data_IF_498070507792
#
_entry.id   IF_498070507792
#
_cell.length_a   1.000
_cell.length_b   1.000
_cell.length_c   1.000
_cell.angle_alpha   90.00
_cell.angle_beta   90.00
_cell.angle_gamma   90.00
#
_symmetry.space_group_name_H-M   'P 1'
#
loop_
_entity.id
_entity.type
_entity.pdbx_description
1 polymer ?
#
# COMPACT_ATOMS: atom_id res chain seq x y z
N UNK A 1 17.69 -12.04 13.91
CA UNK A 1 17.94 -11.08 12.70
C UNK A 1 16.28 -10.90 12.37
N UNK A 2 16.77 -9.41 11.80
CA UNK A 2 15.25 -8.73 11.41
C UNK A 2 14.26 -9.20 10.26
N UNK A 3 12.95 -9.48 10.60
CA UNK A 3 12.03 -10.12 9.80
C UNK A 3 11.56 -9.31 8.92
N UNK A 4 11.12 -8.80 7.58
CA UNK A 4 10.36 -8.47 6.79
C UNK A 4 8.67 -8.70 6.69
N UNK A 5 7.99 -8.04 7.20
CA UNK A 5 6.31 -8.44 6.83
C UNK A 5 6.30 -7.19 5.59
N UNK A 6 5.54 -7.97 4.29
CA UNK A 6 5.03 -7.82 3.06
C UNK A 6 3.73 -7.50 3.12
N UNK A 7 2.56 -6.60 3.37
CA UNK A 7 1.36 -6.28 2.87
C UNK A 7 1.13 -6.44 1.98
N UNK A 8 -0.13 -7.05 1.46
CA UNK A 8 -1.00 -7.64 -0.08
C UNK A 8 -2.09 -7.11 -0.23
N UNK A 9 -2.00 -5.84 0.11
CA UNK A 9 -4.27 -6.18 -0.56
C UNK A 9 -4.45 -6.41 -1.59
N UNK A 10 -5.43 -7.14 -2.11
CA UNK A 10 -5.74 -7.49 -3.66
C UNK A 10 -7.14 -7.89 -3.23
N UNK A 11 -8.07 -7.17 -4.74
CA UNK A 11 -9.41 -7.55 -5.16
C UNK A 11 -9.22 -7.89 -5.96
N UNK A 12 -9.86 -8.80 -6.22
CA UNK A 12 -10.35 -9.60 -8.14
C UNK A 12 -8.88 -9.46 -8.59
N UNK A 13 -7.97 -10.18 -7.88
CA UNK A 13 -6.60 -10.18 -8.59
C UNK A 13 -5.93 -11.74 -8.38
N UNK A 14 -7.30 -12.68 -8.64
CA UNK A 14 -6.69 -14.09 -8.90
C UNK A 14 -5.38 -14.57 -9.54
N UNK A 15 -5.34 -13.63 -10.76
CA UNK A 15 -4.00 -14.52 -11.92
C UNK A 15 -2.38 -13.66 -11.22
N UNK A 16 -2.38 -12.82 -10.56
CA UNK A 16 -1.65 -12.61 -9.82
C UNK A 16 -0.92 -12.79 -8.36
N UNK A 17 -2.04 -13.68 -7.88
CA UNK A 17 -1.61 -13.54 -6.29
C UNK A 17 -0.31 -14.70 -6.41
N UNK A 18 -0.33 -16.18 -7.07
CA UNK A 18 0.88 -17.01 -6.89
C UNK A 18 1.97 -16.14 -7.48
N UNK A 19 1.97 -15.67 -8.43
CA UNK A 19 2.76 -14.88 -9.34
C UNK A 19 3.74 -13.85 -8.08
N UNK A 20 2.91 -13.28 -7.81
CA UNK A 20 3.76 -11.82 -6.88
C UNK A 20 4.17 -12.84 -5.48
N UNK A 21 3.39 -14.12 -5.00
CA UNK A 21 4.09 -14.43 -3.93
C UNK A 21 5.45 -15.26 -3.97
N UNK A 22 5.59 -15.70 -5.33
CA UNK A 22 6.82 -16.44 -5.96
C UNK A 22 7.75 -15.35 -6.22
N UNK A 23 7.47 -14.03 -6.73
CA UNK A 23 8.18 -13.49 -7.30
C UNK A 23 9.17 -12.75 -6.12
N UNK A 24 7.99 -12.36 -4.81
CA UNK A 24 8.76 -12.14 -3.62
C UNK A 24 9.61 -13.24 -2.71
N UNK A 25 9.15 -14.27 -2.74
CA UNK A 25 9.50 -15.45 -2.15
C UNK A 25 11.08 -15.79 -2.95
N UNK A 26 10.91 -15.39 -4.28
CA UNK A 26 12.61 -15.88 -4.86
C UNK A 26 13.30 -14.36 -4.31
N UNK A 27 12.80 -13.72 -4.52
CA UNK A 27 13.69 -11.90 -4.48
C UNK A 27 13.90 -11.84 -2.93
N UNK A 28 13.11 -12.06 -1.70
CA UNK A 28 13.61 -11.98 -0.82
C UNK A 28 14.31 -13.24 -0.21
N UNK A 29 14.54 -14.38 -0.41
CA UNK A 29 15.18 -15.32 -0.18
C UNK A 29 16.35 -15.85 -0.87
N UNK A 30 16.60 -14.74 -1.69
CA UNK A 30 17.98 -14.82 -3.01
C UNK A 30 18.88 -13.74 -1.71
N UNK A 31 18.20 -12.54 -1.31
CA UNK A 31 18.45 -11.87 -0.40
C UNK A 31 18.86 -11.98 0.56
N UNK A 32 18.69 -13.13 1.45
CA UNK A 32 18.71 -13.70 2.16
C UNK A 32 17.64 -12.87 3.87
N UNK A 33 16.88 -12.64 3.80
CA UNK A 33 16.00 -11.77 4.15
C UNK A 33 14.94 -12.44 4.68
N UNK A 34 14.70 -12.36 6.09
CA UNK A 34 13.59 -12.93 6.69
C UNK A 34 12.09 -12.77 6.39
N UNK A 35 11.38 -13.06 5.95
CA UNK A 35 9.75 -12.57 5.51
C UNK A 35 8.53 -13.22 5.89
N UNK A 36 7.82 -12.83 5.74
CA UNK A 36 6.38 -12.94 6.00
C UNK A 36 5.62 -12.35 4.90
N UNK A 37 4.39 -12.68 4.31
CA UNK A 37 3.58 -12.34 2.72
C UNK A 37 2.33 -12.24 3.81
N UNK A 38 1.62 -10.95 3.29
CA UNK A 38 0.42 -11.06 4.61
C UNK A 38 -0.75 -10.25 3.50
N UNK A 39 -1.44 -11.35 2.71
CA UNK A 39 -2.37 -11.30 1.51
C UNK A 39 -3.84 -11.13 2.53
N UNK A 40 -4.45 -9.94 1.83
CA UNK A 40 -5.41 -9.64 2.59
C UNK A 40 -6.65 -9.30 1.51
N UNK A 41 -7.19 -9.93 1.18
CA UNK A 41 -8.47 -9.96 0.09
C UNK A 41 -10.00 -9.34 0.37
N UNK A 42 -10.03 -8.28 -0.18
CA UNK A 42 -11.21 -7.04 0.23
C UNK A 42 -12.07 -7.57 -0.51
N UNK A 43 -12.96 -8.89 -0.45
CA UNK A 43 -13.94 -9.27 -0.64
C UNK A 43 -14.02 -9.60 -2.07
N UNK A 44 -13.53 -10.17 -2.92
CA UNK A 44 -13.20 -10.68 -4.06
C UNK A 44 -14.41 -11.59 -4.67
N UNK A 45 -14.77 -11.20 -5.72
CA UNK A 45 -16.26 -12.38 -6.59
C UNK A 45 -15.38 -13.01 -7.42
N UNK A 46 -14.05 -12.98 -7.82
CA UNK A 46 -13.28 -14.12 -8.61
C UNK A 46 -13.00 -15.08 -7.51
N UNK A 47 -11.77 -15.91 -8.42
CA UNK A 47 -10.70 -16.92 -7.39
C UNK A 47 -9.72 -16.69 -6.53
N UNK A 48 -9.51 -15.22 -6.35
CA UNK A 48 -8.64 -14.46 -5.69
C UNK A 48 -8.35 -15.03 -3.98
N UNK A 49 -9.65 -15.29 -3.35
CA UNK A 49 -9.36 -15.96 -2.07
C UNK A 49 -8.96 -17.75 -1.85
N UNK A 50 -9.80 -18.08 -3.04
CA UNK A 50 -8.96 -19.37 -3.35
C UNK A 50 -7.43 -19.66 -3.54
N UNK A 51 -7.09 -18.32 -4.79
CA UNK A 51 -5.98 -18.90 -4.72
C UNK A 51 -4.65 -18.12 -3.79
N UNK A 52 -5.08 -17.41 -2.66
CA UNK A 52 -4.47 -17.01 -1.40
C UNK A 52 -4.67 -18.49 -0.03
N UNK A 53 -5.41 -18.91 -0.17
CA UNK A 53 -5.81 -20.07 0.63
C UNK A 53 -4.19 -21.37 0.04
N UNK A 54 -4.56 -21.12 -1.12
CA UNK A 54 -3.78 -22.30 -1.90
C UNK A 54 -2.45 -21.82 -1.28
N UNK A 55 -1.68 -20.77 -1.64
CA UNK A 55 -0.16 -20.27 -1.47
C UNK A 55 0.05 -20.34 -0.08
N UNK A 56 -0.93 -19.85 0.97
CA UNK A 56 -0.90 -20.22 2.11
C UNK A 56 -0.95 -21.67 2.70
N UNK A 57 -1.36 -22.46 2.32
CA UNK A 57 -1.24 -23.78 2.74
C UNK A 57 0.28 -24.64 2.16
N UNK A 58 0.92 -24.29 1.47
CA UNK A 58 2.39 -24.60 0.41
C UNK A 58 3.55 -23.66 1.25
N UNK A 59 2.97 -22.57 1.60
CA UNK A 59 4.29 -21.77 2.35
C UNK A 59 3.98 -21.21 3.61
N UNK A 60 4.34 -21.53 4.28
CA UNK A 60 4.35 -21.07 6.05
C UNK A 60 4.68 -19.42 6.41
N UNK A 61 5.41 -19.12 5.58
CA UNK A 61 5.75 -17.02 5.68
C UNK A 61 4.62 -16.80 4.74
N UNK A 62 3.52 -17.05 4.42
CA UNK A 62 1.78 -16.23 3.69
C UNK A 62 1.04 -16.77 4.44
N UNK A 63 0.35 -15.83 5.14
CA UNK A 63 -0.34 -15.78 5.66
C UNK A 63 -1.66 -14.69 4.77
N UNK A 64 -3.04 -15.63 4.85
CA UNK A 64 -4.22 -14.73 4.23
C UNK A 64 -4.99 -14.25 5.23
N UNK A 65 -5.67 -13.23 4.79
CA UNK A 65 -7.19 -12.65 5.68
C UNK A 65 -8.16 -12.02 4.02
N UNK A 66 -9.12 -12.72 4.55
CA UNK A 66 -10.05 -12.39 4.16
C UNK A 66 -11.52 -11.46 4.93
N UNK A 67 -11.85 -10.69 3.95
CA UNK A 67 -12.93 -9.97 4.41
C UNK A 67 -14.03 -10.40 3.90
N UNK A 68 -15.60 -10.43 4.53
CA UNK A 68 -16.74 -10.90 4.36
C UNK A 68 -17.42 -10.13 3.19
N UNK A 69 -16.99 -8.99 2.72
CA UNK A 69 -17.03 -8.32 1.55
C UNK A 69 -16.03 -6.96 1.18
N UNK A 70 -16.32 -6.31 0.14
CA UNK A 70 -15.81 -4.92 -0.03
C UNK A 70 -15.89 -3.88 1.03
N UNK A 71 -14.56 -3.95 1.93
CA UNK A 71 -14.41 -2.32 2.35
C UNK A 71 -13.79 -1.75 1.71
N UNK A 72 -12.84 -1.40 1.29
CA UNK A 72 -11.77 -0.92 0.66
C UNK A 72 -10.49 -1.04 0.75
N UNK A 73 -9.45 -0.59 -0.08
CA UNK A 73 -7.83 -0.79 0.21
C UNK A 73 -7.51 -0.33 1.22
N UNK A 74 -7.72 0.76 1.64
CA UNK A 74 -7.31 1.26 3.27
C UNK A 74 -7.54 0.30 4.63
N UNK A 75 -8.74 -0.13 4.14
CA UNK A 75 -9.33 -1.13 5.43
C UNK A 75 -8.07 -2.52 5.32
N UNK A 76 -8.42 -2.97 3.97
CA UNK A 76 -7.38 -4.31 3.52
C UNK A 76 -5.63 -3.58 4.01
N UNK A 77 -5.74 -2.58 4.24
CA UNK A 77 -4.30 -2.12 4.55
C UNK A 77 -3.81 -2.23 5.47
N UNK A 78 -4.94 -1.59 6.33
CA UNK A 78 -4.84 -1.74 8.36
C UNK A 78 -5.11 -3.07 8.64
N UNK A 79 -5.99 -4.09 7.90
CA UNK A 79 -5.85 -4.97 8.68
C UNK A 79 -4.69 -6.05 8.51
N UNK A 80 -4.00 -5.89 7.18
CA UNK A 80 -2.28 -6.37 6.62
C UNK A 80 -1.59 -6.18 7.70
N UNK A 81 -1.68 -4.65 8.12
CA UNK A 81 -0.68 -3.83 9.13
C UNK A 81 -0.69 -4.65 10.51
N UNK A 82 -1.56 -4.55 10.82
CA UNK A 82 -2.56 -5.48 12.18
C UNK A 82 -2.13 -7.10 12.10
N UNK A 83 -1.97 -8.05 11.31
CA UNK A 83 -1.41 -8.84 11.06
C UNK A 83 -0.34 -9.12 10.74
N UNK A 84 0.33 -8.25 10.40
CA UNK A 84 2.08 -8.41 10.45
C UNK A 84 3.19 -8.42 11.69
N UNK A 85 4.13 -9.77 11.40
CA UNK A 85 4.31 -9.57 12.87
C UNK A 85 5.81 -9.12 13.00
N UNK A 86 6.77 -8.20 11.35
CA UNK A 86 7.80 -8.11 11.04
C UNK A 86 8.52 -7.18 11.83
N UNK A 87 9.49 -6.63 11.95
CA UNK A 87 10.44 -5.68 13.00
C UNK A 87 10.11 -4.58 11.88
N UNK A 88 9.99 -4.94 9.90
CA UNK A 88 9.66 -3.96 9.38
C UNK A 88 8.32 -4.04 8.73
N UNK A 89 7.42 -3.32 7.56
CA UNK A 89 6.37 -3.97 7.45
C UNK A 89 6.49 -2.88 6.02
N UNK A 90 6.39 -3.54 4.91
CA UNK A 90 6.16 -2.93 3.99
C UNK A 90 4.70 -3.34 3.17
N UNK A 91 4.11 -2.43 2.59
CA UNK A 91 3.14 -2.31 1.92
C UNK A 91 2.86 -2.42 0.53
N UNK A 92 2.57 -2.99 -0.58
CA UNK A 92 2.45 -3.06 -2.13
C UNK A 92 1.37 -3.34 -2.18
N UNK A 93 1.01 -2.95 -3.96
CA UNK A 93 -0.02 -4.22 -4.75
C UNK A 93 0.35 -5.32 -5.07
N UNK A 94 -0.80 -6.21 -5.08
CA UNK A 94 -0.43 -7.30 -5.58
C UNK A 94 -0.51 -7.69 -7.60
N UNK A 95 -0.53 -6.74 -7.86
CA UNK A 95 -0.38 -6.17 -9.08
C UNK A 95 1.11 -6.30 -10.00
N UNK A 96 2.16 -5.98 -9.03
CA UNK A 96 3.80 -5.79 -9.44
C UNK A 96 3.58 -4.66 -10.14
N UNK A 97 2.76 -3.54 -10.33
CA UNK A 97 2.82 -2.33 -10.69
C UNK A 97 4.11 -1.61 -9.75
N UNK A 98 4.30 -2.25 -8.90
CA UNK A 98 5.76 -1.66 -8.12
C UNK A 98 6.97 -2.73 -8.47
N UNK A 99 8.25 -2.27 -8.61
CA UNK A 99 9.49 -2.75 -8.79
C UNK A 99 9.52 -3.50 -7.47
N UNK A 100 9.32 -4.82 -7.66
CA UNK A 100 9.48 -5.66 -5.93
C UNK A 100 11.09 -5.40 -5.68
N UNK A 101 12.25 -5.22 -6.33
CA UNK A 101 13.54 -5.14 -6.14
C UNK A 101 13.44 -3.49 -5.51
N UNK A 102 12.61 -2.54 -5.31
CA UNK A 102 12.49 -1.35 -4.40
C UNK A 102 12.33 -1.86 -3.02
N UNK A 103 11.90 -3.12 -2.86
CA UNK A 103 11.70 -3.35 -1.47
C UNK A 103 13.05 -3.80 -0.63
N UNK A 104 14.17 -4.33 -1.55
CA UNK A 104 15.79 -4.47 -1.17
C UNK A 104 16.27 -3.09 -1.20
N UNK A 105 15.94 -2.44 -1.49
CA UNK A 105 16.52 -0.48 -1.17
C UNK A 105 15.72 -0.63 -0.14
N UNK A 106 14.25 -0.29 -0.23
CA UNK A 106 13.71 0.10 1.17
C UNK A 106 14.08 -0.33 2.24
N UNK A 107 14.51 -2.09 2.55
CA UNK A 107 14.63 -2.45 3.71
C UNK A 107 16.25 -2.27 3.72
N UNK A 108 17.34 -1.97 2.85
CA UNK A 108 18.64 -1.28 3.30
C UNK A 108 18.58 -0.15 3.75
N UNK A 109 17.56 0.95 3.64
CA UNK A 109 17.66 2.09 3.88
C UNK A 109 17.11 2.31 5.99
N UNK A 110 15.98 1.29 6.11
CA UNK A 110 15.58 1.17 7.07
C UNK A 110 16.49 0.53 8.20
N UNK A 111 17.76 -0.32 7.00
CA UNK A 111 18.68 -0.97 8.49
C UNK A 111 19.64 0.42 8.95
N UNK A 112 19.14 1.66 7.63
CA UNK A 112 20.40 2.71 8.03
C UNK A 112 19.36 3.65 9.06
N UNK A 113 18.38 3.26 9.88
CA UNK A 113 17.89 4.03 10.66
C UNK A 113 16.78 4.99 10.33
N UNK A 114 16.16 4.70 9.09
CA UNK A 114 15.00 5.73 8.56
C UNK A 114 14.03 4.53 9.00
N UNK A 115 12.78 5.72 9.53
CA UNK A 115 11.81 4.68 10.22
C UNK A 115 10.48 4.56 9.33
N UNK A 116 10.33 4.87 8.37
CA UNK A 116 9.71 5.35 7.13
C UNK A 116 10.34 5.39 5.31
N UNK A 117 10.14 4.72 4.97
CA UNK A 117 10.68 4.33 3.60
C UNK A 117 9.50 4.50 2.71
N UNK A 118 9.57 5.44 1.51
CA UNK A 118 8.48 5.44 0.44
C UNK A 118 8.44 5.09 -0.46
N UNK A 119 7.98 4.76 -1.54
CA UNK A 119 8.47 4.39 -2.94
C UNK A 119 7.61 5.82 -3.62
N UNK A 120 8.54 6.05 -4.45
CA UNK A 120 7.89 8.04 -4.92
C UNK A 120 7.46 7.65 -6.42
N UNK A 121 6.65 7.93 -6.82
CA UNK A 121 6.75 7.56 -9.24
C UNK A 121 7.88 8.26 -9.60
N UNK A 122 8.77 8.16 -10.14
CA UNK A 122 9.90 8.78 -11.36
C UNK A 122 8.60 9.74 -12.28
N UNK A 123 7.98 9.25 -13.10
CA UNK A 123 7.00 9.59 -14.30
C UNK A 123 5.65 9.33 -14.15
N UNK A 124 4.61 9.82 -14.02
CA UNK A 124 3.50 9.51 -14.36
C UNK A 124 3.39 8.98 -15.86
N UNK A 125 3.71 8.19 -16.14
CA UNK A 125 3.38 7.43 -17.16
C UNK A 125 2.30 8.49 -19.08
N UNK A 126 2.03 7.87 -19.89
CA UNK A 126 0.87 9.30 -20.48
C UNK A 126 -0.58 9.26 -19.92
N UNK A 127 -0.38 10.12 -18.80
CA UNK A 127 -1.93 10.07 -18.35
C UNK A 127 -1.97 11.21 -19.46
N UNK A 128 -3.68 11.37 -19.60
CA UNK A 128 -4.29 12.12 -20.13
C UNK A 128 -4.63 13.93 -19.76
N UNK A 129 -4.12 14.84 -20.08
CA UNK A 129 -3.48 16.60 -19.52
C UNK A 129 -4.79 16.61 -18.79
N UNK A 130 -6.32 16.15 -18.98
CA UNK A 130 -7.33 16.17 -18.15
C UNK A 130 -7.00 15.95 -16.76
N UNK A 131 -6.78 14.35 -16.91
CA UNK A 131 -6.64 13.35 -15.86
C UNK A 131 -5.98 14.01 -14.89
N UNK A 132 -4.59 14.52 -15.15
CA UNK A 132 -3.60 15.33 -14.49
C UNK A 132 -4.10 16.68 -13.65
N UNK A 133 -4.26 17.18 -14.46
CA UNK A 133 -5.00 18.57 -14.20
C UNK A 133 -6.32 18.16 -12.42
N UNK A 134 -6.88 17.46 -12.93
CA UNK A 134 -8.27 17.43 -11.27
C UNK A 134 -7.26 16.33 -10.48
N UNK A 135 -6.53 15.23 -10.74
CA UNK A 135 -5.77 14.59 -9.86
C UNK A 135 -4.91 16.25 -9.19
N UNK A 136 -4.11 16.44 -10.00
CA UNK A 136 -3.04 17.49 -9.44
C UNK A 136 -3.96 18.61 -8.49
N UNK A 137 -5.26 18.62 -8.82
CA UNK A 137 -5.66 20.21 -7.85
C UNK A 137 -6.55 19.61 -6.65
N UNK A 138 -7.04 17.99 -6.45
CA UNK A 138 -7.24 17.04 -5.59
C UNK A 138 -6.03 16.88 -4.44
N UNK A 139 -4.86 16.59 -4.90
CA UNK A 139 -3.54 16.53 -4.19
C UNK A 139 -2.95 18.17 -3.51
N UNK A 140 -2.85 18.70 -4.24
CA UNK A 140 -2.80 20.65 -4.24
C UNK A 140 -3.75 20.84 -2.75
N UNK A 141 -4.99 20.33 -2.54
CA UNK A 141 -6.01 20.19 -1.22
C UNK A 141 -5.57 19.70 -0.32
N UNK A 142 -5.10 18.64 -0.50
CA UNK A 142 -5.12 17.57 0.31
C UNK A 142 -3.28 17.97 1.12
N UNK A 143 -2.46 18.32 0.06
CA UNK A 143 -1.30 19.09 0.92
C UNK A 143 -1.29 20.01 1.43
N UNK A 144 -2.26 21.22 1.15
CA UNK A 144 -2.88 21.87 2.18
C UNK A 144 -3.43 22.12 3.54
N UNK A 145 -4.35 20.79 3.14
CA UNK A 145 -4.73 20.27 4.45
C UNK A 145 -4.16 19.78 5.68
N UNK A 146 -3.46 18.80 4.93
CA UNK A 146 -2.57 18.25 6.07
C UNK A 146 -1.07 18.42 6.37
N UNK A 147 -0.44 19.19 5.65
CA UNK A 147 0.61 20.31 5.48
C UNK A 147 1.74 19.59 4.97
N UNK A 148 1.73 17.88 4.17
CA UNK A 148 2.33 17.50 3.61
C UNK A 148 2.05 16.97 1.87
N UNK A 149 3.54 16.66 1.56
CA UNK A 149 3.27 16.80 -0.25
C UNK A 149 2.91 15.36 -0.35
N UNK A 150 1.58 15.61 -1.00
CA UNK A 150 0.88 14.24 -1.38
C UNK A 150 0.66 13.86 -2.58
N UNK A 151 1.46 14.99 -3.50
CA UNK A 151 1.31 14.90 -5.17
C UNK A 151 2.02 13.75 -5.85
N UNK A 152 2.98 13.27 -5.34
CA UNK A 152 4.15 11.65 -5.45
C UNK A 152 3.71 10.46 -4.41
N UNK A 153 3.07 10.84 -3.15
CA UNK A 153 2.98 9.96 -2.17
C UNK A 153 2.05 8.64 -2.99
N UNK A 154 2.59 7.71 -2.70
CA UNK A 154 2.51 6.07 -2.83
C UNK A 154 1.52 5.08 -1.69
N UNK A 155 0.98 4.39 -2.23
CA UNK A 155 0.93 3.24 -0.53
C UNK A 155 1.68 2.66 -0.90
N UNK A 156 3.02 2.21 -1.58
CA UNK A 156 4.25 1.59 -1.01
C UNK A 156 5.29 2.44 -0.59
N UNK A 157 4.84 1.56 0.62
CA UNK A 157 6.00 2.12 1.92
C UNK A 157 6.31 0.97 2.57
N UNK A 158 7.46 1.08 3.30
CA UNK A 158 8.20 0.69 4.33
C UNK A 158 8.16 0.97 5.78
N UNK A 159 7.63 0.62 6.80
CA UNK A 159 7.52 1.44 7.99
C UNK A 159 8.27 0.40 9.25
N UNK A 160 9.06 1.48 9.95
CA UNK A 160 9.69 0.56 11.17
C UNK A 160 7.87 0.07 12.15
N UNK A 161 8.51 -1.40 13.00
CA UNK A 161 7.19 -1.78 13.74
C UNK A 161 7.06 -0.44 14.57
N UNK A 162 7.65 0.67 15.46
CA UNK A 162 6.99 1.40 15.88
C UNK A 162 5.92 2.75 14.81
N UNK A 163 6.56 2.75 13.96
CA UNK A 163 5.36 3.42 12.87
C UNK A 163 4.28 3.03 12.52
N UNK A 164 4.52 1.50 12.28
CA UNK A 164 3.19 0.56 12.01
C UNK A 164 2.19 0.73 13.47
N UNK A 165 2.51 0.55 14.71
CA UNK A 165 1.69 0.83 16.05
C UNK A 165 1.29 1.78 16.20
N UNK A 166 2.42 3.45 15.63
CA UNK A 166 1.44 4.44 15.81
C UNK A 166 -0.05 4.80 14.63
N UNK A 167 0.59 4.19 13.58
CA UNK A 167 -0.72 4.22 13.01
C UNK A 167 -1.73 3.15 13.29
N UNK A 168 -1.78 2.07 13.54
CA UNK A 168 -2.75 1.19 14.16
C UNK A 168 -3.24 1.75 15.88
N UNK A 169 -2.56 2.60 16.40
CA UNK A 169 -3.44 3.73 17.82
C UNK A 169 -4.32 4.68 17.42
N UNK A 170 -4.03 5.20 16.05
CA UNK A 170 -4.85 6.42 15.33
C UNK A 170 -6.56 6.50 15.54
N UNK A 171 -7.16 6.31 16.18
CA UNK A 171 -9.01 6.44 16.43
C UNK A 171 -9.84 6.69 15.32
N UNK A 172 -9.46 7.03 13.85
CA UNK A 172 -9.60 7.06 13.01
C UNK A 172 -10.29 5.86 12.13
N UNK A 173 -11.56 5.78 12.17
CA UNK A 173 -12.03 4.74 11.36
C UNK A 173 -12.07 4.49 9.73
N UNK A 174 -12.06 6.03 9.06
CA UNK A 174 -11.70 6.18 7.74
C UNK A 174 -10.35 6.68 7.38
N UNK A 175 -8.93 5.58 7.73
CA UNK A 175 -8.06 5.93 7.42
C UNK A 175 -7.38 6.18 6.08
N UNK A 176 -6.94 6.49 5.80
CA UNK A 176 -6.12 7.26 4.58
C UNK A 176 -4.56 7.12 4.86
N UNK A 177 -3.92 6.11 4.46
CA UNK A 177 -2.97 5.55 5.00
C UNK A 177 -1.60 6.35 3.99
N UNK A 178 -1.66 7.17 2.94
CA UNK A 178 -0.62 7.63 2.88
C UNK A 178 -0.68 9.21 3.52
N UNK A 179 -1.46 9.36 4.13
CA UNK A 179 -1.56 10.73 4.61
C UNK A 179 -1.39 10.33 6.35
N UNK A 180 -1.86 9.16 6.90
CA UNK A 180 -1.54 9.11 8.54
C UNK A 180 -0.09 8.37 8.65
N UNK A 181 0.58 7.54 7.58
CA UNK A 181 2.16 7.45 7.62
C UNK A 181 2.66 8.35 7.35
N UNK A 182 2.44 9.56 6.98
CA UNK A 182 3.38 10.67 7.07
C UNK A 182 3.16 11.58 8.09
N UNK A 183 1.93 11.26 8.72
CA UNK A 183 1.36 12.50 9.66
C UNK A 183 2.13 11.82 11.06
N UNK A 184 2.33 10.59 10.80
CA UNK A 184 3.35 10.52 12.52
C UNK A 184 4.69 10.83 12.97
N UNK A 185 5.26 11.49 11.62
CA UNK A 185 6.41 12.66 12.16
C UNK A 185 7.49 11.94 12.04
N UNK A 186 7.61 10.12 11.57
CA UNK A 186 8.80 9.08 11.74
C UNK A 186 10.27 10.25 11.13
N UNK A 187 11.03 9.61 10.88
CA UNK A 187 12.35 9.40 10.25
C UNK A 187 11.95 9.62 8.69
N UNK A 188 11.98 9.84 7.71
CA UNK A 188 11.18 9.73 6.54
C UNK A 188 12.07 9.96 4.98
N UNK A 189 12.46 8.96 4.43
CA UNK A 189 12.98 8.94 3.29
C UNK A 189 12.26 8.54 2.18
N UNK A 190 12.79 8.96 0.62
CA UNK A 190 11.94 8.70 -0.20
C UNK A 190 12.31 8.02 -1.37
N UNK A 191 12.44 6.90 -2.14
CA UNK A 191 12.97 6.19 -2.90
C UNK A 191 12.21 6.22 -4.55
N UNK A 192 13.03 6.73 -5.65
CA UNK A 192 12.13 6.87 -6.87
C UNK A 192 12.24 5.66 -7.34
N UNK A 193 11.05 5.56 -8.53
CA UNK A 193 10.47 4.10 -9.09
C UNK A 193 10.06 4.23 -10.19
N UNK A 194 10.05 3.98 -11.27
CA UNK A 194 9.69 3.78 -12.52
C UNK A 194 8.06 2.62 -11.82
N UNK A 195 7.16 3.33 -12.67
CA UNK A 195 6.32 1.94 -12.91
C UNK A 195 5.79 1.16 -13.59
N UNK A 196 5.98 -0.53 -13.42
CA UNK A 196 6.18 -1.34 -14.20
C UNK A 196 4.68 -1.04 -15.04
N UNK A 197 4.05 -1.63 -16.09
CA UNK A 197 2.79 -1.53 -17.13
C UNK A 197 2.43 -2.81 -16.29
N UNK A 198 1.30 -3.19 -16.17
CA UNK A 198 0.27 -4.39 -15.62
C UNK A 198 0.12 -5.21 -16.34
N UNK A 199 0.78 -6.43 -15.47
CA UNK A 199 0.66 -7.74 -16.81
C UNK A 199 -0.75 -8.20 -16.86
N UNK A 200 -1.71 -8.00 -15.56
CA UNK A 200 -3.35 -8.29 -15.74
C UNK A 200 -4.11 -7.18 -15.27
N UNK A 201 -5.54 -7.57 -15.39
CA UNK A 201 -6.63 -6.62 -15.11
C UNK A 201 -6.74 -5.54 -15.58
N UNK A 202 -7.83 -4.82 -15.28
CA UNK A 202 -8.30 -3.61 -15.96
C UNK A 202 -8.51 -2.76 -14.90
N UNK A 203 -7.86 -0.98 -14.93
CA UNK A 203 -8.55 -0.38 -14.21
C UNK A 203 -9.98 -0.18 -13.60
N UNK A 204 -10.20 -0.25 -12.27
CA UNK A 204 -11.37 -0.68 -12.09
C UNK A 204 -12.20 0.59 -11.66
N UNK A 205 -10.62 2.04 -11.65
CA UNK A 205 -11.57 3.06 -11.21
C UNK A 205 -12.49 4.00 -12.16
N UNK A 206 -13.54 4.12 -12.05
CA UNK A 206 -14.35 4.86 -12.35
C UNK A 206 -14.19 6.15 -11.79
N UNK A 207 -15.03 7.27 -12.65
CA UNK A 207 -14.76 8.86 -12.36
C UNK A 207 -15.57 8.82 -11.11
N UNK A 208 -16.70 8.42 -11.21
CA UNK A 208 -17.58 8.48 -9.74
C UNK A 208 -16.87 7.94 -8.77
N UNK A 209 -16.17 6.69 -8.36
CA UNK A 209 -15.51 6.55 -8.20
C UNK A 209 -14.38 7.06 -7.40
N UNK A 210 -13.38 7.29 -8.04
CA UNK A 210 -12.60 8.82 -7.69
C UNK A 210 -13.09 10.05 -6.73
N UNK A 211 -13.92 10.30 -7.44
CA UNK A 211 -14.50 11.46 -6.84
C UNK A 211 -15.13 11.27 -5.42
N UNK A 212 -16.15 10.40 -5.11
CA UNK A 212 -16.48 9.77 -3.78
C UNK A 212 -15.18 9.43 -2.90
N UNK A 213 -14.06 8.45 -3.24
CA UNK A 213 -12.56 8.22 -2.99
C UNK A 213 -12.27 9.58 -2.47
N UNK A 214 -12.66 10.85 -3.70
CA UNK A 214 -11.64 11.80 -3.24
C UNK A 214 -12.42 12.79 -1.53
N UNK A 215 -13.48 12.77 -2.26
CA UNK A 215 -14.38 13.24 -0.92
C UNK A 215 -14.05 12.92 0.59
N UNK A 216 -14.23 11.39 0.25
CA UNK A 216 -14.31 10.85 1.47
C UNK A 216 -12.69 11.05 2.43
N UNK A 217 -11.84 11.06 1.47
CA UNK A 217 -10.76 12.07 2.28
C UNK A 217 -9.97 13.26 2.40
N UNK A 218 -11.01 13.87 2.15
CA UNK A 218 -10.86 15.50 2.37
C UNK A 218 -11.70 15.64 3.68
N UNK A 219 -12.68 14.84 3.73
CA UNK A 219 -13.43 14.90 4.77
C UNK A 219 -12.25 14.59 6.57
N UNK A 220 -11.92 13.05 6.32
CA UNK A 220 -11.24 12.39 7.16
C UNK A 220 -10.57 13.26 7.74
N UNK A 221 -9.55 14.48 6.53
CA UNK A 221 -8.50 15.57 7.59
C UNK A 221 -8.84 16.97 7.33
N UNK A 222 -10.12 17.29 7.34
CA UNK A 222 -10.55 18.40 7.20
C UNK A 222 -11.90 18.18 7.65
N UNK A 223 -12.33 19.40 8.67
CA UNK A 223 -13.86 19.88 8.77
C UNK A 223 -14.28 20.73 7.53
N UNK A 224 -13.73 21.77 6.75
CA UNK A 224 -14.07 22.83 5.77
C UNK A 224 -15.22 22.36 5.37
N UNK A 225 -15.65 21.49 4.65
CA UNK A 225 -16.36 20.68 3.99
C UNK A 225 -17.92 20.78 4.57
N UNK A 226 -17.30 20.68 6.18
CA UNK A 226 -19.19 20.76 7.16
C UNK A 226 -19.23 22.16 7.56
N UNK A 227 -18.23 23.22 7.10
CA UNK A 227 -18.21 24.65 7.55
C UNK A 227 -19.06 25.24 6.61
N UNK A 228 -19.64 24.98 5.60
CA UNK A 228 -20.38 25.63 4.34
C UNK A 228 -21.80 23.98 4.82
#
# INVERSE_FOLDING_TARGET
MSRLSVVLPACNEEPMVEKTCRTLRELLGQAGIRYELVLVDDGSSDGTWAAIEKVSREDKNVTGVHFSRNFGKEAAIVAGLAQACGDAVAVMDCDLQHPPEILLEMYRLWKQGYEVVEGIKKNRGKETLFHRKSAGFFYRIMSRATGFDMENASDFKLLDRKAVESVLAMPERSMFFRAASSWIGFKSISVPFEVQEREAGESKWSAGTLISYAFRNIVAFTTLPLQF
#
